data_IF_238190494216
#
_entry.id   IF_238190494216
#
_cell.length_a   1.000
_cell.length_b   1.000
_cell.length_c   1.000
_cell.angle_alpha   90.00
_cell.angle_beta   90.00
_cell.angle_gamma   90.00
#
_symmetry.space_group_name_H-M   'P 1'
#
loop_
_entity.id
_entity.type
_entity.pdbx_description
1 polymer ?
#
# COMPACT_ATOMS: atom_id res chain seq x y z
N UNK A 1 -29.19 -17.39 -27.50
CA UNK A 1 -28.64 -17.96 -28.94
C UNK A 1 -27.20 -16.98 -29.20
N UNK A 2 -27.24 -16.06 -28.65
CA UNK A 2 -25.50 -14.89 -28.40
C UNK A 2 -24.98 -15.20 -27.19
N UNK A 3 -25.12 -15.29 -26.14
CA UNK A 3 -24.25 -15.73 -25.29
C UNK A 3 -24.22 -17.20 -24.65
N UNK A 4 -24.74 -17.89 -25.80
CA UNK A 4 -23.77 -19.56 -25.62
C UNK A 4 -22.82 -19.85 -26.91
N UNK A 5 -23.65 -19.41 -27.43
CA UNK A 5 -22.22 -18.83 -28.94
C UNK A 5 -20.85 -18.00 -28.44
N UNK A 6 -21.12 -17.19 -27.73
CA UNK A 6 -20.07 -16.03 -26.78
C UNK A 6 -19.16 -17.20 -26.29
N UNK A 7 -20.28 -18.25 -25.09
CA UNK A 7 -19.19 -18.62 -23.90
C UNK A 7 -18.93 -19.88 -24.83
N UNK A 8 -18.94 -20.50 -25.57
CA UNK A 8 -18.56 -21.79 -26.41
C UNK A 8 -17.28 -20.74 -27.76
N UNK A 9 -17.23 -19.52 -28.33
CA UNK A 9 -16.22 -19.22 -28.62
C UNK A 9 -14.68 -19.06 -27.29
N UNK A 10 -15.47 -18.25 -26.69
CA UNK A 10 -14.26 -18.11 -25.50
C UNK A 10 -13.76 -19.35 -24.81
N UNK A 11 -15.02 -20.82 -24.57
CA UNK A 11 -14.15 -21.68 -24.51
C UNK A 11 -13.08 -22.44 -25.23
N UNK A 12 -13.33 -22.20 -26.62
CA UNK A 12 -12.68 -22.61 -27.79
C UNK A 12 -11.29 -22.15 -27.83
N UNK A 13 -11.78 -20.69 -27.65
CA UNK A 13 -10.46 -19.57 -28.15
C UNK A 13 -9.63 -19.72 -26.44
N UNK A 14 -10.23 -20.27 -25.27
CA UNK A 14 -9.52 -20.76 -24.22
C UNK A 14 -8.39 -21.91 -24.67
N UNK A 15 -8.63 -23.10 -25.03
CA UNK A 15 -8.38 -24.15 -25.40
C UNK A 15 -7.07 -24.13 -26.40
N UNK A 16 -7.55 -23.36 -27.19
CA UNK A 16 -6.57 -23.28 -28.92
C UNK A 16 -5.27 -22.29 -28.04
N UNK A 17 -5.50 -21.47 -27.22
CA UNK A 17 -4.42 -20.64 -26.60
C UNK A 17 -3.21 -21.58 -25.36
N UNK A 18 -3.91 -22.03 -24.69
CA UNK A 18 -4.01 -22.93 -23.62
C UNK A 18 -2.76 -24.32 -24.57
N UNK A 19 -3.19 -24.71 -25.73
CA UNK A 19 -2.95 -25.98 -26.15
C UNK A 19 -1.72 -25.32 -26.86
N UNK A 20 -1.33 -24.76 -27.39
CA UNK A 20 -0.21 -23.67 -28.42
C UNK A 20 0.72 -23.27 -27.14
N UNK A 21 0.51 -23.03 -26.17
CA UNK A 21 1.50 -22.48 -25.18
C UNK A 21 1.83 -23.82 -23.70
N UNK A 22 1.12 -24.46 -23.79
CA UNK A 22 1.31 -25.69 -23.08
C UNK A 22 2.19 -26.87 -24.20
N UNK A 23 2.07 -26.89 -25.35
CA UNK A 23 3.09 -27.09 -26.31
C UNK A 23 4.22 -27.04 -26.37
N UNK A 24 4.35 -25.49 -26.73
CA UNK A 24 5.80 -24.70 -26.71
C UNK A 24 6.39 -24.90 -25.73
N UNK A 25 5.88 -24.81 -24.32
CA UNK A 25 6.52 -24.80 -22.63
C UNK A 25 6.67 -26.43 -23.06
N UNK A 26 6.75 -27.42 -23.26
CA UNK A 26 6.66 -28.74 -23.36
C UNK A 26 7.87 -29.00 -23.97
N UNK A 27 8.03 -28.37 -25.30
CA UNK A 27 9.38 -28.61 -26.11
C UNK A 27 10.34 -27.82 -25.67
N UNK A 28 10.16 -26.37 -25.11
CA UNK A 28 11.48 -26.23 -23.82
C UNK A 28 11.59 -27.20 -23.23
N UNK A 29 11.10 -27.48 -21.99
CA UNK A 29 11.23 -28.60 -21.03
C UNK A 29 11.61 -29.84 -21.61
N UNK A 30 11.23 -30.30 -22.67
CA UNK A 30 11.47 -32.01 -23.73
C UNK A 30 13.46 -31.05 -23.81
N UNK A 31 13.57 -30.24 -24.10
CA UNK A 31 15.08 -30.19 -24.36
C UNK A 31 15.71 -29.77 -23.30
N UNK A 32 15.20 -29.69 -21.88
CA UNK A 32 16.01 -29.12 -21.09
C UNK A 32 16.20 -30.82 -20.13
N UNK A 33 15.13 -31.76 -20.07
CA UNK A 33 15.19 -32.82 -19.37
C UNK A 33 15.32 -33.84 -20.19
N UNK A 34 15.49 -33.71 -21.36
CA UNK A 34 15.60 -34.99 -22.50
C UNK A 34 14.90 -36.05 -22.41
N UNK A 35 14.06 -36.01 -21.52
CA UNK A 35 12.72 -37.00 -21.26
C UNK A 35 11.35 -36.68 -21.27
N UNK A 36 10.26 -37.13 -22.47
CA UNK A 36 9.01 -36.92 -23.02
C UNK A 36 8.15 -36.77 -21.86
N UNK A 37 7.97 -37.44 -20.89
CA UNK A 37 7.49 -38.06 -19.67
C UNK A 37 7.62 -36.72 -18.82
N UNK A 38 8.80 -36.77 -18.09
CA UNK A 38 9.16 -35.93 -17.01
C UNK A 38 9.04 -34.29 -17.80
N UNK A 39 9.71 -33.89 -19.32
CA UNK A 39 9.16 -32.71 -19.28
C UNK A 39 7.33 -31.83 -19.44
N UNK A 40 6.55 -32.87 -19.57
CA UNK A 40 5.10 -32.43 -18.60
C UNK A 40 5.21 -31.94 -17.67
N UNK A 41 5.94 -32.38 -16.50
CA UNK A 41 6.11 -32.01 -15.06
C UNK A 41 6.64 -30.77 -15.20
N UNK A 42 7.49 -30.14 -15.66
CA UNK A 42 8.28 -29.04 -15.97
C UNK A 42 7.34 -27.65 -16.20
N UNK A 43 7.67 -27.30 -17.04
CA UNK A 43 6.87 -26.06 -17.30
C UNK A 43 5.24 -26.01 -17.85
N UNK A 44 4.61 -27.22 -18.46
CA UNK A 44 3.44 -27.19 -18.90
C UNK A 44 2.32 -27.30 -17.75
N UNK A 45 3.28 -28.50 -16.80
CA UNK A 45 2.55 -28.24 -15.08
C UNK A 45 2.22 -26.87 -14.38
N UNK A 46 3.41 -26.17 -14.55
CA UNK A 46 3.48 -24.92 -14.28
C UNK A 46 2.62 -23.97 -14.58
N UNK A 47 2.41 -24.00 -16.11
CA UNK A 47 1.17 -22.97 -16.76
C UNK A 47 -0.24 -23.38 -16.63
N UNK A 48 -0.52 -24.90 -16.15
CA UNK A 48 -1.67 -25.19 -15.61
C UNK A 48 -2.40 -24.50 -14.52
N UNK A 49 -1.20 -24.97 -13.39
CA UNK A 49 -1.57 -24.19 -12.35
C UNK A 49 -1.76 -22.87 -12.08
N UNK A 50 -0.85 -21.78 -12.85
CA UNK A 50 -1.27 -20.53 -12.53
C UNK A 50 -2.44 -20.25 -13.52
N UNK A 51 -2.72 -20.63 -14.59
CA UNK A 51 -3.79 -20.52 -14.73
C UNK A 51 -5.49 -21.02 -14.04
N UNK A 52 -5.34 -22.45 -13.44
CA UNK A 52 -6.47 -22.94 -12.40
C UNK A 52 -6.72 -21.83 -11.85
N UNK A 53 -5.39 -21.50 -10.95
CA UNK A 53 -5.69 -20.34 -9.50
C UNK A 53 -6.23 -18.78 -10.25
N UNK A 54 -5.92 -18.25 -11.49
CA UNK A 54 -6.31 -17.02 -11.73
C UNK A 54 -7.60 -17.18 -12.73
N UNK A 55 -8.07 -18.32 -13.48
CA UNK A 55 -9.58 -18.72 -13.98
C UNK A 55 -10.74 -19.06 -13.68
N UNK A 56 -11.74 -18.63 -13.62
CA UNK A 56 -12.84 -18.82 -13.02
C UNK A 56 -13.15 -20.54 -13.12
N UNK A 57 -13.84 -20.77 -12.26
CA UNK A 57 -14.00 -22.62 -11.26
C UNK A 57 -14.26 -23.43 -13.09
N UNK A 58 -15.30 -22.96 -13.69
CA UNK A 58 -15.50 -23.36 -15.30
C UNK A 58 -15.56 -23.19 -16.40
N UNK A 59 -13.61 -22.87 -16.56
CA UNK A 59 -12.69 -23.02 -17.47
C UNK A 59 -11.77 -24.41 -16.92
N UNK A 60 -11.80 -24.88 -15.71
CA UNK A 60 -11.14 -26.02 -14.82
C UNK A 60 -11.10 -27.61 -16.24
N UNK A 61 -12.34 -27.51 -16.34
CA UNK A 61 -12.48 -28.94 -16.76
C UNK A 61 -12.05 -28.76 -18.49
N UNK A 62 -11.62 -27.64 -18.99
CA UNK A 62 -11.43 -27.13 -20.28
C UNK A 62 -9.64 -27.37 -20.20
N UNK A 63 -9.14 -26.81 -19.37
CA UNK A 63 -7.90 -26.99 -19.06
C UNK A 63 -7.06 -28.17 -18.73
N UNK A 64 -7.70 -29.25 -17.99
CA UNK A 64 -7.36 -30.54 -17.97
C UNK A 64 -7.91 -31.28 -18.76
N UNK A 65 -8.99 -31.26 -19.62
CA UNK A 65 -9.57 -32.15 -20.96
C UNK A 65 -8.30 -31.67 -21.94
N UNK A 66 -8.03 -30.37 -22.32
CA UNK A 66 -7.07 -30.12 -23.60
C UNK A 66 -5.52 -30.72 -23.30
N UNK A 67 -5.29 -30.42 -21.74
CA UNK A 67 -3.97 -31.62 -21.22
C UNK A 67 -3.95 -32.93 -21.46
N UNK A 68 -5.25 -33.56 -21.18
CA UNK A 68 -5.07 -34.75 -21.00
C UNK A 68 -4.87 -35.06 -22.51
N UNK A 69 -5.66 -34.07 -23.66
CA UNK A 69 -6.07 -34.87 -24.91
C UNK A 69 -4.46 -34.39 -25.84
N UNK A 70 -3.52 -32.91 -25.53
CA UNK A 70 -2.31 -33.55 -25.76
C UNK A 70 -1.64 -34.65 -25.24
N UNK A 71 -1.69 -34.76 -23.82
CA UNK A 71 -0.58 -36.02 -23.50
C UNK A 71 -1.55 -37.38 -24.27
N UNK A 72 -2.23 -37.91 -24.13
CA UNK A 72 -2.75 -39.04 -24.98
C UNK A 72 -2.31 -39.07 -26.95
N UNK A 73 -2.19 -37.63 -27.27
CA UNK A 73 -1.89 -37.87 -28.41
C UNK A 73 0.25 -37.62 -28.56
N UNK A 74 0.46 -37.12 -27.52
CA UNK A 74 1.92 -37.36 -26.99
C UNK A 74 2.68 -39.00 -27.14
N UNK A 75 1.62 -39.83 -26.37
CA UNK A 75 1.26 -41.23 -25.84
C UNK A 75 1.66 -41.48 -27.25
N UNK A 76 1.07 -41.50 -28.08
CA UNK A 76 0.70 -41.64 -29.30
C UNK A 76 2.17 -41.97 -30.22
N UNK A 77 2.67 -40.17 -30.25
CA UNK A 77 3.67 -39.56 -31.53
C UNK A 77 4.95 -39.76 -30.68
N UNK A 78 5.30 -39.76 -29.26
CA UNK A 78 6.57 -40.10 -28.50
C UNK A 78 6.75 -41.08 -27.67
N UNK A 79 5.93 -41.82 -27.86
CA UNK A 79 5.83 -42.66 -26.53
C UNK A 79 6.03 -43.12 -25.31
N UNK A 80 5.14 -41.98 -24.36
CA UNK A 80 5.55 -41.89 -23.13
C UNK A 80 5.26 -42.75 -22.62
N UNK A 81 6.04 -42.95 -21.26
CA UNK A 81 5.91 -44.33 -20.79
C UNK A 81 4.97 -44.47 -19.68
N UNK A 82 4.57 -42.76 -18.99
CA UNK A 82 3.21 -43.28 -17.85
C UNK A 82 2.18 -42.62 -18.35
N UNK A 83 1.42 -41.90 -19.20
CA UNK A 83 0.66 -41.27 -19.63
C UNK A 83 -0.41 -41.12 -18.57
N UNK A 84 -0.65 -42.46 -17.82
CA UNK A 84 -1.79 -42.31 -16.64
C UNK A 84 -1.13 -42.11 -15.76
N UNK A 85 -0.11 -41.70 -14.99
CA UNK A 85 0.53 -41.29 -13.90
C UNK A 85 0.73 -39.92 -14.29
N UNK A 86 1.18 -39.27 -15.15
CA UNK A 86 0.48 -37.75 -15.94
C UNK A 86 -1.21 -37.37 -15.17
N UNK A 87 -2.15 -38.17 -15.81
CA UNK A 87 -3.23 -37.97 -15.89
C UNK A 87 -3.50 -38.12 -13.90
N UNK A 88 -3.36 -39.05 -13.34
CA UNK A 88 -3.70 -39.29 -12.07
C UNK A 88 -3.24 -38.38 -11.17
N UNK A 89 -1.84 -37.84 -11.10
CA UNK A 89 -1.43 -36.55 -11.11
C UNK A 89 -1.81 -35.13 -11.36
N UNK A 90 -2.55 -34.69 -12.41
CA UNK A 90 -3.58 -33.83 -12.49
C UNK A 90 -4.39 -33.93 -11.75
N UNK A 91 -5.04 -34.78 -11.54
CA UNK A 91 -6.21 -34.95 -10.86
C UNK A 91 -6.21 -34.58 -9.51
N UNK A 92 -4.77 -35.23 -8.95
CA UNK A 92 -4.66 -34.75 -7.20
C UNK A 92 -4.65 -33.25 -6.97
N UNK A 93 -3.72 -32.77 -7.96
CA UNK A 93 -3.81 -31.25 -7.85
C UNK A 93 -4.83 -29.99 -7.68
N UNK A 94 -6.25 -30.85 -8.33
CA UNK A 94 -6.87 -30.02 -7.88
C UNK A 94 -7.33 -30.04 -6.43
N UNK A 95 -7.20 -30.52 -5.53
CA UNK A 95 -7.60 -30.41 -4.23
C UNK A 95 -6.78 -28.97 -3.64
N UNK A 96 -5.90 -28.80 -3.52
CA UNK A 96 -5.20 -27.40 -3.18
C UNK A 96 -5.32 -26.26 -4.15
N UNK A 97 -5.39 -26.23 -5.06
CA UNK A 97 -6.14 -25.54 -5.99
C UNK A 97 -7.66 -24.83 -5.83
N UNK A 98 -8.56 -25.93 -5.49
CA UNK A 98 -9.51 -25.58 -5.15
C UNK A 98 -10.11 -25.19 -3.64
N UNK A 99 -9.24 -25.37 -2.38
CA UNK A 99 -8.60 -25.22 -1.56
C UNK A 99 -8.97 -23.29 -1.56
N UNK A 100 -7.63 -23.28 -2.26
CA UNK A 100 -7.17 -21.82 -2.23
C UNK A 100 -7.94 -21.07 -3.36
N UNK A 101 -8.58 -21.07 -4.31
CA UNK A 101 -9.39 -21.03 -5.03
C UNK A 101 -10.36 -20.16 -3.99
N UNK A 102 -11.18 -20.21 -3.48
CA UNK A 102 -12.25 -19.70 -2.21
C UNK A 102 -12.10 -18.06 -1.64
N UNK A 103 -10.34 -17.98 -1.97
CA UNK A 103 -9.63 -16.82 -1.40
C UNK A 103 -8.92 -16.01 -1.92
N UNK A 104 -9.75 -15.77 -4.01
CA UNK A 104 -9.01 -15.29 -5.24
C UNK A 104 -9.13 -14.01 -4.73
N UNK A 105 -10.25 -13.35 -3.88
CA UNK A 105 -10.53 -11.82 -3.80
C UNK A 105 -10.16 -10.73 -3.06
N UNK A 106 -9.21 -11.32 -2.60
CA UNK A 106 -8.52 -11.21 -1.30
C UNK A 106 -6.91 -10.78 -1.71
N UNK A 107 -6.77 -9.40 -2.18
CA UNK A 107 -5.00 -8.91 -2.72
C UNK A 107 -4.01 -8.72 -1.84
N UNK A 108 -4.01 -9.74 -0.96
CA UNK A 108 -3.20 -9.15 0.45
C UNK A 108 -1.27 -10.32 0.01
N UNK A 109 -0.58 -9.57 0.85
CA UNK A 109 0.58 -10.33 0.62
C UNK A 109 0.65 -11.67 1.29
N UNK A 110 -0.38 -12.20 2.09
CA UNK A 110 -1.06 -13.31 2.00
C UNK A 110 -1.38 -14.37 1.27
N UNK A 111 -2.01 -13.60 0.43
CA UNK A 111 -2.56 -14.69 -0.62
C UNK A 111 -1.43 -14.72 -1.96
N UNK A 112 -1.05 -14.55 -1.87
CA UNK A 112 0.71 -14.64 -2.35
C UNK A 112 1.70 -15.97 -1.61
N UNK A 113 1.46 -16.14 -0.50
CA UNK A 113 2.14 -16.75 0.34
C UNK A 113 1.46 -18.23 -0.13
N UNK A 114 -0.10 -17.70 0.36
CA UNK A 114 -1.21 -19.11 0.58
C UNK A 114 -0.76 -19.74 -1.14
N UNK A 115 -0.97 -18.76 -2.54
CA UNK A 115 -0.40 -19.34 -3.84
C UNK A 115 0.50 -20.24 -3.73
N UNK A 116 1.56 -19.71 -3.29
CA UNK A 116 2.84 -20.01 -3.26
C UNK A 116 2.89 -21.80 -2.24
N UNK A 117 2.03 -21.93 -1.39
CA UNK A 117 1.60 -22.69 -0.43
C UNK A 117 1.07 -23.60 -1.48
N UNK A 118 0.24 -23.38 -2.47
CA UNK A 118 -0.63 -24.10 -2.78
C UNK A 118 0.31 -25.23 -4.31
N UNK A 119 0.71 -24.03 -4.43
CA UNK A 119 1.77 -24.55 -5.65
C UNK A 119 2.90 -25.86 -5.59
N UNK A 120 3.49 -25.35 -4.22
CA UNK A 120 4.08 -26.72 -3.25
C UNK A 120 3.38 -27.47 -2.96
N UNK A 121 2.22 -27.60 -2.54
CA UNK A 121 1.15 -28.54 -2.18
C UNK A 121 0.61 -29.96 -3.45
N UNK A 122 0.40 -29.00 -4.71
CA UNK A 122 0.02 -29.57 -5.90
C UNK A 122 1.35 -30.30 -6.63
N UNK A 123 2.45 -29.68 -6.50
CA UNK A 123 4.17 -30.20 -6.71
C UNK A 123 4.07 -31.44 -6.14
N UNK A 124 3.76 -31.46 -4.88
CA UNK A 124 4.34 -32.73 -4.19
C UNK A 124 2.68 -33.82 -4.47
N UNK A 125 1.79 -33.43 -4.26
CA UNK A 125 0.67 -34.10 -4.73
C UNK A 125 0.51 -34.89 -6.44
N UNK A 126 1.77 -34.17 -7.24
CA UNK A 126 1.54 -34.36 -8.28
C UNK A 126 2.57 -35.29 -8.54
N UNK A 127 3.64 -35.19 -7.53
CA UNK A 127 4.86 -36.48 -7.87
C UNK A 127 4.63 -37.55 -7.03
N UNK A 128 3.39 -37.73 -5.97
CA UNK A 128 3.08 -38.89 -5.35
C UNK A 128 3.38 -40.06 -6.03
N UNK A 129 2.28 -40.19 -7.41
CA UNK A 129 2.26 -41.28 -8.18
C UNK A 129 3.90 -41.85 -8.49
N UNK A 130 4.74 -40.55 -8.67
CA UNK A 130 5.95 -41.12 -9.66
C UNK A 130 7.28 -41.63 -8.40
N UNK A 131 6.61 -41.72 -6.89
CA UNK A 131 7.51 -42.59 -5.75
C UNK A 131 7.34 -44.24 -6.08
N UNK A 132 6.00 -44.33 -6.97
CA UNK A 132 5.98 -45.83 -7.21
C UNK A 132 7.23 -46.68 -8.20
N UNK A 133 7.57 -45.68 -8.97
CA UNK A 133 8.68 -45.92 -9.81
C UNK A 133 10.00 -45.75 -9.82
N UNK A 134 10.01 -45.61 -7.71
CA UNK A 134 11.69 -46.06 -7.57
C UNK A 134 12.39 -44.61 -7.39
N UNK A 135 13.44 -44.33 -8.17
CA UNK A 135 14.41 -43.27 -7.79
C UNK A 135 13.81 -41.45 -8.49
N UNK A 136 13.03 -41.89 -9.48
CA UNK A 136 12.17 -40.93 -10.48
C UNK A 136 11.18 -40.05 -9.56
N UNK A 137 10.84 -40.19 -8.39
CA UNK A 137 10.09 -39.42 -7.48
C UNK A 137 10.83 -38.33 -7.09
N UNK A 138 11.86 -38.42 -6.83
CA UNK A 138 12.68 -37.35 -6.58
C UNK A 138 12.89 -35.69 -7.31
N UNK A 139 13.33 -36.77 -8.59
CA UNK A 139 12.93 -35.51 -10.28
C UNK A 139 12.14 -35.31 -10.40
N UNK A 140 11.37 -36.16 -10.68
CA UNK A 140 9.25 -35.59 -10.61
C UNK A 140 9.07 -34.54 -9.60
N UNK A 141 9.28 -34.48 -8.46
CA UNK A 141 9.38 -33.76 -7.59
C UNK A 141 10.21 -32.35 -7.70
N UNK A 142 11.45 -32.51 -7.94
CA UNK A 142 12.33 -30.86 -8.47
C UNK A 142 11.75 -30.78 -9.92
N UNK A 143 11.17 -31.30 -10.50
CA UNK A 143 10.72 -30.71 -11.87
C UNK A 143 9.17 -29.94 -11.66
N UNK A 144 8.04 -30.70 -10.80
CA UNK A 144 7.39 -29.77 -10.68
C UNK A 144 7.09 -29.04 -9.52
N UNK A 145 7.94 -28.95 -8.29
CA UNK A 145 8.73 -27.67 -7.93
C UNK A 145 8.96 -26.05 -8.66
N UNK A 146 9.80 -26.78 -9.45
CA UNK A 146 10.16 -25.73 -10.12
C UNK A 146 9.22 -25.52 -11.22
N UNK A 147 8.87 -26.01 -12.04
CA UNK A 147 7.86 -25.34 -13.03
C UNK A 147 6.64 -24.73 -12.08
N UNK A 148 6.07 -25.14 -11.52
CA UNK A 148 4.88 -24.56 -10.51
C UNK A 148 5.82 -23.27 -10.56
N UNK A 149 6.47 -23.78 -9.32
CA UNK A 149 6.95 -22.01 -8.70
C UNK A 149 7.23 -20.93 -9.69
N UNK A 150 8.28 -21.13 -10.83
CA UNK A 150 8.38 -20.41 -11.63
C UNK A 150 7.84 -20.04 -12.55
N UNK A 151 6.77 -20.61 -13.38
CA UNK A 151 5.73 -20.43 -14.40
C UNK A 151 4.08 -19.70 -13.69
N UNK A 152 3.75 -20.56 -12.58
CA UNK A 152 2.73 -20.23 -11.74
C UNK A 152 2.39 -18.81 -11.52
N UNK A 153 3.24 -18.38 -11.19
CA UNK A 153 3.54 -16.85 -10.38
C UNK A 153 3.80 -15.57 -11.59
N UNK A 154 4.08 -16.06 -12.66
CA UNK A 154 3.98 -15.54 -13.86
C UNK A 154 2.94 -15.49 -14.80
N UNK A 155 1.88 -16.33 -13.96
CA UNK A 155 0.56 -16.40 -14.88
C UNK A 155 -0.14 -14.98 -14.14
N UNK A 156 -0.08 -15.42 -13.55
CA UNK A 156 -0.37 -14.44 -11.93
C UNK A 156 -0.69 -12.86 -12.50
N UNK A 157 1.07 -12.32 -12.54
CA UNK A 157 1.63 -10.98 -12.97
C UNK A 157 1.31 -10.81 -14.43
N UNK A 158 0.60 -11.58 -15.28
CA UNK A 158 0.23 -11.52 -16.69
C UNK A 158 -1.43 -11.16 -16.35
N UNK A 159 -2.05 -12.19 -16.05
CA UNK A 159 -3.51 -12.01 -15.70
C UNK A 159 -3.52 -10.74 -14.65
N UNK A 160 -2.93 -10.35 -13.88
CA UNK A 160 -3.70 -9.20 -13.35
C UNK A 160 -3.12 -7.93 -14.64
N UNK A 161 -1.89 -7.74 -15.13
CA UNK A 161 -2.08 -7.05 -16.08
C UNK A 161 -3.52 -6.74 -16.98
N UNK A 162 -3.57 -8.10 -17.84
CA UNK A 162 -4.72 -8.20 -18.59
C UNK A 162 -6.58 -7.93 -17.92
N UNK A 163 -6.57 -7.96 -16.57
CA UNK A 163 -7.85 -7.63 -16.06
C UNK A 163 -7.63 -6.13 -15.14
N UNK A 164 -6.08 -5.98 -14.86
CA UNK A 164 -6.13 -4.38 -14.38
C UNK A 164 -6.38 -3.27 -15.22
N UNK A 165 -5.93 -3.58 -16.60
CA UNK A 165 -6.11 -2.68 -17.61
C UNK A 165 -7.77 -2.58 -18.02
N UNK A 166 -8.63 -1.45 -17.36
CA UNK A 166 -9.62 -1.00 -18.01
C UNK A 166 -9.58 -0.76 -19.43
N UNK A 167 -9.59 -1.73 -20.31
CA UNK A 167 -9.97 -1.74 -21.88
C UNK A 167 -11.74 -0.92 -21.95
N UNK A 168 -11.66 0.15 -21.52
CA UNK A 168 -12.34 1.69 -22.11
C UNK A 168 -12.06 1.73 -23.49
N UNK A 169 -13.35 1.80 -24.29
CA UNK A 169 -13.15 2.57 -25.99
C UNK A 169 -13.06 4.21 -25.60
N UNK A 170 -12.23 4.03 -26.71
CA UNK A 170 -11.72 5.34 -26.89
C UNK A 170 -12.81 6.34 -26.92
N UNK A 171 -13.37 6.68 -26.18
CA UNK A 171 -14.57 8.17 -26.39
C UNK A 171 -13.51 9.45 -26.77
N UNK A 172 -14.42 10.20 -27.47
CA UNK A 172 -13.38 11.07 -27.76
C UNK A 172 -13.07 12.31 -26.79
N UNK A 173 -13.33 11.96 -25.59
CA UNK A 173 -13.17 12.95 -24.46
C UNK A 173 -11.73 12.24 -23.87
N UNK A 174 -11.67 11.44 -24.06
CA UNK A 174 -10.04 10.73 -23.17
C UNK A 174 -8.68 11.11 -23.37
N UNK A 175 -8.30 12.40 -23.27
CA UNK A 175 -6.93 12.89 -23.37
C UNK A 175 -6.26 11.68 -22.55
N UNK A 176 -5.52 10.89 -23.62
CA UNK A 176 -4.78 9.51 -23.32
C UNK A 176 -3.93 10.30 -21.87
N UNK A 177 -3.34 9.82 -20.84
CA UNK A 177 -2.94 10.37 -19.90
C UNK A 177 -1.30 9.88 -20.43
N UNK A 178 -0.55 10.41 -21.00
CA UNK A 178 1.01 10.08 -21.56
C UNK A 178 1.42 9.27 -20.56
N UNK A 179 1.56 8.13 -20.87
CA UNK A 179 2.36 7.07 -20.51
C UNK A 179 3.75 7.45 -20.63
N UNK A 180 3.92 7.67 -19.22
CA UNK A 180 5.33 8.17 -18.63
C UNK A 180 5.89 7.23 -18.91
N UNK A 181 6.82 6.81 -19.95
CA UNK A 181 7.72 5.93 -20.02
C UNK A 181 8.98 6.84 -19.58
N UNK A 182 9.45 6.27 -17.89
CA UNK A 182 10.54 6.87 -17.59
C UNK A 182 11.36 5.78 -18.00
N UNK A 183 12.27 6.02 -19.58
CA UNK A 183 13.46 5.99 -20.05
C UNK A 183 14.35 4.71 -19.48
N UNK A 184 14.78 6.10 -18.25
CA UNK A 184 15.65 6.26 -17.35
C UNK A 184 15.61 5.07 -16.46
N UNK A 185 14.46 4.66 -16.43
CA UNK A 185 14.56 3.28 -15.17
C UNK A 185 14.50 1.75 -16.21
N UNK A 186 13.72 1.83 -17.42
CA UNK A 186 13.97 0.85 -18.35
C UNK A 186 15.55 0.60 -18.73
N UNK A 187 16.36 1.56 -18.67
CA UNK A 187 18.09 1.14 -19.11
C UNK A 187 18.53 1.17 -17.63
N UNK A 188 18.21 1.01 -16.57
CA UNK A 188 18.77 0.57 -15.28
C UNK A 188 18.46 -0.56 -15.34
N UNK A 189 16.85 -1.50 -15.65
CA UNK A 189 16.86 -2.58 -15.19
C UNK A 189 17.72 -3.33 -16.34
N UNK A 190 17.71 -3.15 -17.64
CA UNK A 190 18.32 -3.60 -18.96
C UNK A 190 19.86 -4.35 -18.57
N UNK A 191 20.38 -2.95 -17.82
CA UNK A 191 21.76 -2.47 -17.38
C UNK A 191 21.98 -3.79 -16.10
N UNK A 192 21.15 -3.98 -15.29
CA UNK A 192 21.16 -5.11 -14.17
C UNK A 192 20.77 -6.06 -14.78
N UNK A 193 20.27 -6.53 -15.43
CA UNK A 193 19.84 -7.89 -16.62
C UNK A 193 20.95 -8.20 -17.18
N UNK A 194 21.76 -6.89 -17.83
CA UNK A 194 23.01 -7.74 -18.27
C UNK A 194 24.42 -7.78 -17.70
N UNK A 195 24.44 -7.07 -16.27
CA UNK A 195 25.51 -7.25 -15.74
C UNK A 195 24.93 -8.66 -14.75
N UNK A 196 24.08 -8.88 -14.49
CA UNK A 196 22.90 -10.52 -14.27
C UNK A 196 23.50 -11.34 -14.94
N UNK A 197 23.49 -11.45 -16.35
CA UNK A 197 23.94 -12.15 -17.26
C UNK A 197 25.72 -12.53 -17.54
N UNK A 198 25.96 -11.44 -17.30
CA UNK A 198 27.54 -11.17 -17.40
C UNK A 198 28.04 -11.87 -16.29
N UNK A 199 27.70 -11.81 -15.40
CA UNK A 199 27.86 -12.58 -14.02
C UNK A 199 27.78 -14.39 -14.04
N UNK A 200 26.33 -14.77 -14.48
CA UNK A 200 26.29 -16.12 -14.97
C UNK A 200 27.05 -16.62 -15.79
N UNK A 201 27.42 -15.81 -17.09
CA UNK A 201 28.13 -16.67 -18.03
C UNK A 201 29.76 -16.51 -17.91
N UNK A 202 30.28 -15.11 -16.87
CA UNK A 202 31.87 -14.81 -17.06
C UNK A 202 32.38 -15.00 -15.43
N UNK A 203 31.79 -16.06 -14.58
CA UNK A 203 32.29 -16.29 -13.49
C UNK A 203 32.98 -17.57 -13.64
N UNK A 204 34.70 -17.43 -13.30
CA UNK A 204 35.61 -18.98 -12.93
C UNK A 204 34.59 -20.10 -12.41
N UNK A 205 34.50 -21.29 -12.81
CA UNK A 205 33.93 -22.24 -11.87
C UNK A 205 34.24 -22.38 -10.44
N UNK A 206 35.07 -21.87 -9.88
CA UNK A 206 35.67 -21.62 -8.49
C UNK A 206 34.50 -21.06 -8.35
N UNK A 207 33.92 -19.47 -8.39
CA UNK A 207 32.94 -18.73 -8.48
C UNK A 207 31.45 -19.10 -8.39
N UNK A 208 31.11 -19.62 -9.02
CA UNK A 208 29.99 -20.39 -9.86
C UNK A 208 29.44 -20.86 -8.75
N UNK A 209 29.49 -21.19 -7.76
CA UNK A 209 28.85 -21.88 -6.31
C UNK A 209 28.32 -20.50 -5.70
N UNK A 210 28.75 -19.02 -5.95
CA UNK A 210 28.07 -17.55 -5.42
C UNK A 210 27.29 -17.38 -6.65
N UNK A 211 27.29 -17.82 -7.52
CA UNK A 211 25.64 -16.88 -9.07
C UNK A 211 24.14 -17.05 -8.46
N UNK A 212 24.26 -18.16 -7.83
CA UNK A 212 22.35 -18.02 -6.95
C UNK A 212 22.55 -16.78 -6.30
N UNK A 213 23.60 -16.07 -5.51
CA UNK A 213 22.93 -15.14 -4.99
C UNK A 213 23.71 -13.57 -5.59
N UNK A 214 24.66 -13.18 -6.22
CA UNK A 214 24.60 -12.39 -7.56
C UNK A 214 22.84 -12.22 -8.37
N UNK A 215 22.28 -13.36 -8.74
CA UNK A 215 20.77 -13.34 -9.06
C UNK A 215 20.10 -12.78 -8.47
N UNK A 216 19.78 -12.84 -7.16
CA UNK A 216 19.37 -12.27 -6.16
C UNK A 216 19.28 -10.70 -6.50
N UNK A 217 19.80 -10.41 -6.66
CA UNK A 217 20.20 -8.56 -6.87
C UNK A 217 19.13 -8.03 -7.91
N UNK A 218 19.15 -8.04 -8.76
CA UNK A 218 18.40 -7.88 -9.83
C UNK A 218 16.72 -8.19 -9.52
N UNK A 219 16.99 -9.04 -8.81
CA UNK A 219 15.34 -9.31 -7.78
C UNK A 219 14.70 -8.26 -7.28
N UNK A 220 15.94 -8.40 -6.28
CA UNK A 220 15.56 -7.17 -4.97
C UNK A 220 15.50 -5.81 -5.46
N UNK A 221 16.20 -5.35 -6.44
CA UNK A 221 15.84 -3.91 -7.09
C UNK A 221 14.84 -3.78 -7.79
N UNK A 222 14.40 -4.88 -8.39
CA UNK A 222 13.06 -4.70 -8.85
C UNK A 222 11.98 -4.99 -8.43
N UNK A 223 11.65 -5.97 -7.27
CA UNK A 223 11.02 -5.78 -5.96
C UNK A 223 10.89 -4.41 -5.37
N UNK A 224 12.20 -3.76 -5.13
CA UNK A 224 12.13 -2.32 -4.38
C UNK A 224 11.07 -1.88 -5.35
N UNK A 225 11.56 -1.31 -6.26
CA UNK A 225 10.59 -0.30 -7.14
C UNK A 225 9.30 -0.51 -7.53
N UNK A 226 8.89 -2.21 -8.37
CA UNK A 226 7.31 -2.24 -8.60
C UNK A 226 6.71 -3.18 -7.55
N UNK A 227 7.72 -3.70 -6.54
CA UNK A 227 6.72 -4.60 -5.58
C UNK A 227 7.03 -6.01 -5.87
N UNK A 228 5.88 -7.02 -5.62
CA UNK A 228 5.81 -8.32 -5.59
C UNK A 228 5.96 -8.18 -7.42
N UNK A 229 5.56 -7.45 -7.87
CA UNK A 229 5.45 -7.96 -9.94
C UNK A 229 6.65 -7.82 -10.29
N UNK A 230 7.48 -6.98 -9.82
CA UNK A 230 8.80 -6.51 -10.01
C UNK A 230 10.22 -7.70 -9.67
N UNK A 231 9.56 -8.35 -8.56
CA UNK A 231 10.14 -9.68 -7.95
C UNK A 231 9.82 -10.61 -9.11
N UNK A 232 8.60 -10.88 -9.23
CA UNK A 232 8.42 -12.27 -10.33
C UNK A 232 8.96 -11.97 -11.87
N UNK A 233 9.11 -10.82 -12.65
CA UNK A 233 9.25 -10.43 -13.62
C UNK A 233 10.70 -10.71 -13.62
N UNK A 234 11.47 -10.17 -12.73
CA UNK A 234 13.12 -10.74 -12.36
C UNK A 234 13.31 -11.84 -12.48
N UNK A 235 12.39 -12.84 -11.53
CA UNK A 235 12.82 -14.31 -11.17
C UNK A 235 12.74 -14.93 -12.67
N UNK A 236 11.07 -14.26 -13.89
CA UNK A 236 11.26 -15.06 -14.94
C UNK A 236 12.72 -14.47 -16.23
N UNK A 237 12.49 -13.21 -15.99
CA UNK A 237 13.70 -13.04 -16.63
C UNK A 237 15.28 -13.44 -16.19
N UNK A 238 15.67 -13.92 -14.39
CA UNK A 238 16.36 -15.04 -14.46
C UNK A 238 16.71 -15.87 -15.01
N UNK A 239 15.21 -16.67 -14.92
CA UNK A 239 15.21 -18.40 -15.36
C UNK A 239 15.61 -18.35 -16.66
N UNK A 240 14.97 -17.72 -17.92
CA UNK A 240 15.12 -17.10 -19.01
C UNK A 240 16.93 -17.28 -19.68
N UNK A 241 17.57 -16.49 -18.62
CA UNK A 241 18.75 -16.46 -18.66
C UNK A 241 19.51 -17.22 -18.78
N UNK A 242 19.20 -18.07 -17.21
CA UNK A 242 19.98 -19.47 -17.38
C UNK A 242 19.79 -20.45 -17.74
N UNK A 243 18.70 -21.08 -18.43
CA UNK A 243 18.56 -21.54 -19.30
C UNK A 243 19.01 -21.42 -20.86
N UNK A 244 19.33 -20.20 -21.47
CA UNK A 244 19.73 -19.30 -22.33
C UNK A 244 21.69 -19.74 -22.56
N UNK A 245 21.82 -19.92 -21.08
CA UNK A 245 23.28 -20.01 -20.90
C UNK A 245 23.99 -21.50 -21.23
N UNK A 246 22.99 -22.45 -21.81
CA UNK A 246 24.29 -23.63 -22.32
C UNK A 246 24.76 -24.48 -21.42
N UNK A 247 25.45 -23.98 -19.90
CA UNK A 247 26.01 -24.34 -19.02
C UNK A 247 25.90 -25.61 -18.84
N UNK A 248 24.03 -26.27 -19.13
CA UNK A 248 24.23 -27.49 -18.22
C UNK A 248 24.00 -28.62 -18.62
N UNK A 249 24.08 -29.14 -19.45
CA UNK A 249 24.45 -30.95 -20.31
C UNK A 249 25.00 -31.13 -19.21
N UNK A 250 25.79 -31.19 -18.72
CA UNK A 250 26.73 -31.56 -17.58
C UNK A 250 25.87 -32.22 -16.26
N UNK A 251 25.22 -31.24 -15.98
CA UNK A 251 24.61 -31.25 -13.87
C UNK A 251 22.82 -30.72 -14.55
N UNK A 252 22.21 -31.31 -15.12
CA UNK A 252 20.58 -30.89 -15.12
C UNK A 252 19.89 -30.81 -13.68
N UNK A 253 20.22 -31.45 -12.56
CA UNK A 253 19.66 -30.95 -10.88
C UNK A 253 20.35 -29.84 -10.17
N UNK A 254 21.44 -29.08 -10.80
CA UNK A 254 21.66 -27.93 -10.56
C UNK A 254 21.26 -27.04 -11.08
N UNK A 255 20.76 -26.80 -12.30
CA UNK A 255 19.90 -25.66 -12.68
C UNK A 255 18.61 -25.62 -12.21
N UNK A 256 17.79 -27.41 -12.13
CA UNK A 256 16.63 -27.33 -11.33
C UNK A 256 16.75 -26.62 -9.95
N UNK A 257 17.89 -26.84 -9.31
CA UNK A 257 18.01 -26.70 -7.37
C UNK A 257 17.91 -24.69 -7.77
N UNK A 258 18.57 -24.22 -8.71
CA UNK A 258 18.90 -22.82 -9.07
C UNK A 258 17.43 -22.00 -9.47
N UNK A 259 16.65 -22.40 -10.28
CA UNK A 259 15.83 -22.20 -10.85
C UNK A 259 14.73 -22.50 -9.15
N UNK A 260 14.41 -23.28 -8.74
CA UNK A 260 13.70 -23.39 -7.57
C UNK A 260 13.65 -22.24 -6.29
N UNK A 261 15.30 -22.33 -6.19
CA UNK A 261 16.00 -21.53 -5.51
C UNK A 261 15.32 -19.89 -5.58
N UNK A 262 15.94 -19.70 -7.16
CA UNK A 262 15.30 -18.40 -7.18
C UNK A 262 14.08 -17.57 -7.10
N UNK A 263 12.82 -18.69 -7.70
CA UNK A 263 11.41 -18.88 -7.80
C UNK A 263 11.00 -18.25 -6.53
N UNK A 264 11.71 -19.45 -5.06
CA UNK A 264 11.47 -19.24 -3.83
C UNK A 264 11.95 -17.95 -3.29
N UNK A 265 12.94 -17.50 -3.89
CA UNK A 265 13.57 -16.13 -3.24
C UNK A 265 12.66 -14.89 -3.61
N UNK A 266 12.49 -14.87 -5.22
CA UNK A 266 11.43 -13.71 -5.68
C UNK A 266 10.20 -14.34 -5.44
N UNK A 267 9.06 -14.81 -4.74
CA UNK A 267 8.25 -15.10 -3.84
C UNK A 267 8.71 -14.88 -2.96
N UNK A 268 9.46 -14.66 -2.07
CA UNK A 268 9.34 -14.53 -0.53
C UNK A 268 9.67 -12.80 -0.95
N UNK A 269 10.48 -12.56 -1.44
CA UNK A 269 10.71 -11.30 -1.41
C UNK A 269 9.39 -10.10 -1.92
N UNK A 270 8.99 -11.28 -2.72
CA UNK A 270 7.95 -10.00 -3.46
C UNK A 270 6.63 -9.92 -2.13
N UNK A 271 6.56 -11.08 -1.82
CA UNK A 271 5.46 -11.25 -0.68
C UNK A 271 5.98 -10.05 0.47
N UNK A 272 7.06 -10.17 1.27
CA UNK A 272 7.99 -9.51 1.61
C UNK A 272 7.61 -7.70 1.58
N UNK A 273 8.13 -7.89 0.41
CA UNK A 273 8.20 -6.29 0.45
C UNK A 273 6.64 -5.38 -0.41
N UNK A 274 5.95 -6.31 -0.76
CA UNK A 274 4.36 -6.43 -0.50
C UNK A 274 3.91 -5.73 0.60
N UNK A 275 4.58 -6.92 1.71
CA UNK A 275 3.43 -6.38 3.20
C UNK A 275 4.31 -5.13 3.77
N UNK A 276 5.35 -4.60 3.70
CA UNK A 276 6.33 -3.29 3.90
C UNK A 276 5.56 -2.03 3.40
N UNK A 277 4.97 -2.53 2.21
CA UNK A 277 4.32 -1.25 1.39
C UNK A 277 2.88 -1.37 2.00
N UNK A 278 2.21 -2.18 2.70
CA UNK A 278 0.83 -2.28 3.09
C UNK A 278 1.26 -1.45 4.28
N UNK A 279 2.10 -2.03 5.08
CA UNK A 279 2.20 -1.39 6.58
C UNK A 279 3.11 0.09 6.69
N UNK A 280 3.24 0.55 5.21
CA UNK A 280 3.60 2.22 5.44
C UNK A 280 2.52 2.97 4.94
N UNK A 281 1.65 2.27 4.35
CA UNK A 281 0.63 2.78 3.33
C UNK A 281 -0.74 2.86 4.89
N UNK A 282 -1.06 2.04 5.62
CA UNK A 282 -1.65 2.21 6.45
C UNK A 282 -0.74 2.99 7.72
N UNK A 283 0.27 2.99 8.11
CA UNK A 283 0.86 3.99 9.42
C UNK A 283 0.50 5.55 8.84
N UNK A 284 0.66 5.83 7.54
CA UNK A 284 0.76 7.08 6.60
C UNK A 284 -0.39 7.67 6.91
N UNK A 285 -1.40 6.43 6.87
CA UNK A 285 -3.04 7.00 6.75
C UNK A 285 -3.59 7.18 8.15
N UNK A 286 -3.13 6.47 9.20
CA UNK A 286 -2.99 6.80 10.33
C UNK A 286 -2.65 8.31 11.02
N UNK A 287 -0.99 8.03 10.85
CA UNK A 287 -0.51 9.74 10.95
C UNK A 287 -1.29 10.97 10.38
N UNK A 288 -2.09 10.22 9.05
CA UNK A 288 -2.69 11.91 8.89
C UNK A 288 -4.01 11.93 9.06
N UNK A 289 -4.16 10.78 9.90
CA UNK A 289 -5.87 11.05 10.15
C UNK A 289 -5.58 11.52 11.86
N UNK A 290 -4.46 11.03 12.59
CA UNK A 290 -3.85 11.78 13.42
C UNK A 290 -3.63 13.09 14.07
N UNK A 291 -3.15 13.91 12.65
CA UNK A 291 -3.06 14.80 12.90
C UNK A 291 -4.20 15.88 12.63
N UNK A 292 -5.07 15.28 11.15
CA UNK A 292 -6.57 15.90 11.53
C UNK A 292 -7.15 15.95 12.88
N UNK A 293 -7.13 14.87 13.52
CA UNK A 293 -7.90 15.18 14.91
C UNK A 293 -7.24 16.08 15.83
N UNK A 294 -6.07 16.02 15.71
CA UNK A 294 -5.27 17.19 16.52
C UNK A 294 -5.56 18.32 16.29
N UNK A 295 -5.67 18.32 14.96
CA UNK A 295 -5.95 19.96 14.34
C UNK A 295 -7.66 20.49 14.74
N UNK A 296 -8.37 19.14 14.34
CA UNK A 296 -10.02 19.55 15.39
C UNK A 296 -9.99 19.63 16.19
N UNK A 297 -9.26 18.79 17.51
CA UNK A 297 -9.13 19.29 18.89
C UNK A 297 -8.51 20.94 19.23
N UNK A 298 -7.56 21.53 18.83
CA UNK A 298 -7.60 22.50 18.81
C UNK A 298 -8.39 24.09 18.63
N UNK A 299 -9.17 23.41 17.07
CA UNK A 299 -9.90 24.58 16.53
C UNK A 299 -11.52 24.19 17.28
N UNK A 300 -11.41 23.40 18.12
CA UNK A 300 -13.16 22.78 19.13
C UNK A 300 -12.58 23.73 20.40
N UNK A 301 -11.49 22.92 20.76
CA UNK A 301 -10.68 24.17 22.29
C UNK A 301 -10.59 25.73 21.81
N UNK A 302 -10.36 26.21 21.04
CA UNK A 302 -10.82 27.31 21.05
C UNK A 302 -11.79 28.46 20.72
N UNK A 303 -12.86 27.22 19.69
CA UNK A 303 -13.98 28.01 19.80
C UNK A 303 -14.75 27.92 21.02
N UNK A 304 -14.32 26.77 21.94
CA UNK A 304 -15.17 26.68 23.18
C UNK A 304 -14.88 27.87 24.16
N UNK A 305 -13.36 27.95 23.91
CA UNK A 305 -13.21 29.40 24.79
C UNK A 305 -13.45 30.68 24.21
N UNK A 306 -13.64 31.12 23.12
CA UNK A 306 -14.65 31.87 22.74
C UNK A 306 -15.69 32.28 22.73
N UNK A 307 -16.39 31.04 22.88
CA UNK A 307 -18.50 31.12 23.07
C UNK A 307 -18.14 31.30 24.84
N UNK A 308 -17.35 30.46 25.17
CA UNK A 308 -17.76 31.05 26.91
C UNK A 308 -16.81 32.35 27.54
N UNK A 309 -15.68 32.94 26.61
CA UNK A 309 -15.41 33.74 27.13
C UNK A 309 -16.94 35.48 26.65
N UNK A 310 -16.95 34.86 25.49
CA UNK A 310 -18.00 35.65 24.97
C UNK A 310 -19.24 35.91 25.85
N UNK A 311 -19.93 34.72 26.30
CA UNK A 311 -20.99 34.41 27.32
C UNK A 311 -21.28 34.55 28.68
N UNK A 312 -20.26 34.75 29.22
CA UNK A 312 -19.88 35.50 30.62
C UNK A 312 -19.64 36.65 30.71
N UNK A 313 -18.90 37.73 29.58
CA UNK A 313 -18.74 39.00 29.16
C UNK A 313 -20.23 39.30 28.80
N UNK A 314 -21.38 38.97 28.54
CA UNK A 314 -22.49 39.47 28.11
C UNK A 314 -23.22 39.03 29.42
N UNK A 315 -23.64 37.72 29.87
CA UNK A 315 -24.19 37.75 31.01
C UNK A 315 -23.93 38.19 32.64
N UNK A 316 -22.52 38.58 33.01
CA UNK A 316 -22.02 38.83 34.06
C UNK A 316 -22.23 40.44 33.63
N UNK A 317 -21.48 41.19 31.92
CA UNK A 317 -21.78 42.39 32.13
C UNK A 317 -23.13 43.08 32.36
N UNK A 318 -24.04 42.01 31.78
CA UNK A 318 -25.79 42.74 31.76
C UNK A 318 -26.30 42.88 33.40
N UNK A 319 -25.91 41.43 34.31
CA UNK A 319 -26.28 41.49 35.48
C UNK A 319 -25.43 42.68 36.51
N UNK A 320 -24.42 42.56 36.33
CA UNK A 320 -23.71 44.04 37.19
C UNK A 320 -24.14 45.05 36.70
N UNK A 321 -24.48 45.59 35.53
CA UNK A 321 -25.02 46.76 35.10
C UNK A 321 -26.33 46.93 36.11
N UNK A 322 -27.29 45.92 35.98
CA UNK A 322 -28.64 45.72 36.64
C UNK A 322 -28.49 46.39 38.02
N UNK A 323 -27.22 45.23 38.79
CA UNK A 323 -27.50 45.42 40.15
C UNK A 323 -26.70 47.03 40.73
N UNK A 324 -26.41 47.56 39.64
CA UNK A 324 -25.99 49.10 39.84
C UNK A 324 -26.54 49.82 39.76
N UNK A 325 -27.82 49.65 38.78
CA UNK A 325 -28.68 50.34 38.25
C UNK A 325 -29.26 50.43 39.35
N UNK A 326 -30.12 49.20 40.26
CA UNK A 326 -31.01 49.13 41.20
C UNK A 326 -30.69 49.73 42.56
N UNK A 327 -29.00 49.85 42.53
CA UNK A 327 -28.18 50.38 43.70
C UNK A 327 -28.63 51.58 43.53
N UNK A 328 -28.08 52.48 42.94
CA UNK A 328 -28.59 53.75 42.25
C UNK A 328 -30.02 54.30 42.53
N UNK A 329 -31.14 53.39 41.99
CA UNK A 329 -32.22 54.02 42.67
C UNK A 329 -32.58 53.51 43.65
N UNK A 330 -32.34 53.20 44.70
CA UNK A 330 -32.47 53.00 46.32
C UNK A 330 -31.70 53.93 47.18
N UNK A 331 -30.64 54.29 46.69
CA UNK A 331 -29.84 55.33 47.01
C UNK A 331 -30.67 57.05 46.61
N UNK A 332 -31.54 57.32 45.43
CA UNK A 332 -32.11 58.48 45.10
C UNK A 332 -33.42 58.13 45.77
N UNK A 333 -34.31 57.10 45.70
CA UNK A 333 -35.61 56.82 46.65
C UNK A 333 -35.19 57.52 48.42
N UNK A 334 -33.96 57.47 49.12
CA UNK A 334 -33.56 57.60 50.12
C UNK A 334 -32.61 58.48 50.92
N UNK A 335 -33.13 59.60 50.05
CA UNK A 335 -31.70 60.55 50.12
C UNK A 335 -31.29 61.08 51.71
N UNK A 336 -32.10 60.93 52.75
CA UNK A 336 -31.89 61.47 54.09
C UNK A 336 -31.23 60.04 54.77
N UNK A 337 -31.60 58.73 54.15
CA UNK A 337 -31.13 57.57 54.93
C UNK A 337 -29.54 57.69 54.80
N UNK A 338 -28.57 57.79 55.54
CA UNK A 338 -27.53 57.43 55.46
C UNK A 338 -26.95 56.16 55.47
N UNK A 339 -27.72 55.17 56.47
CA UNK A 339 -27.43 53.71 56.15
C UNK A 339 -27.61 53.38 54.86
N UNK A 340 -28.77 53.74 54.04
CA UNK A 340 -28.94 53.24 52.77
C UNK A 340 -28.31 53.89 51.88
N UNK A 341 -27.69 55.08 51.93
CA UNK A 341 -26.69 55.13 51.17
C UNK A 341 -25.14 54.58 51.03
N UNK A 342 -25.00 54.61 52.65
CA UNK A 342 -23.38 53.37 52.60
C UNK A 342 -23.84 52.39 52.30
N UNK A 343 -25.21 51.65 51.99
CA UNK A 343 -25.00 49.88 51.80
C UNK A 343 -24.88 50.00 49.91
N UNK A 344 -25.79 51.31 49.61
CA UNK A 344 -25.81 51.27 47.95
C UNK A 344 -24.59 51.58 47.00
N UNK A 345 -23.47 52.79 47.73
CA UNK A 345 -22.25 52.54 47.67
C UNK A 345 -21.27 51.43 47.78
N UNK A 346 -21.33 50.31 48.64
CA UNK A 346 -20.84 49.33 48.42
C UNK A 346 -21.01 48.45 47.99
N UNK A 347 -22.52 48.29 47.54
CA UNK A 347 -23.00 47.63 46.58
C UNK A 347 -22.41 47.85 44.95
N UNK A 348 -22.05 49.42 44.95
CA UNK A 348 -21.88 49.91 43.96
C UNK A 348 -20.25 49.52 43.82
N UNK A 349 -19.47 49.31 45.02
CA UNK A 349 -17.74 48.88 45.09
C UNK A 349 -17.69 47.25 44.76
N UNK A 350 -18.70 46.71 45.38
CA UNK A 350 -18.37 45.28 45.34
C UNK A 350 -18.67 44.88 43.68
N UNK A 351 -19.81 45.47 42.80
CA UNK A 351 -20.05 45.03 42.03
C UNK A 351 -18.94 45.65 40.88
N UNK A 352 -17.92 46.94 40.58
CA UNK A 352 -17.11 46.94 40.31
C UNK A 352 -15.85 46.09 40.64
N UNK A 353 -15.64 45.37 42.01
CA UNK A 353 -14.45 44.54 42.15
C UNK A 353 -15.17 42.86 41.71
N UNK A 354 -16.12 42.72 41.40
CA UNK A 354 -16.20 41.31 40.25
C UNK A 354 -16.95 41.83 38.81
N UNK A 355 -16.97 43.04 38.46
CA UNK A 355 -16.52 43.01 37.29
C UNK A 355 -15.11 43.49 37.04
N UNK A 356 -14.05 43.88 37.47
CA UNK A 356 -12.79 43.37 36.97
C UNK A 356 -12.00 42.65 37.48
N UNK A 357 -12.73 41.44 38.16
CA UNK A 357 -12.13 40.29 38.57
C UNK A 357 -12.72 39.44 37.02
N UNK A 358 -13.58 39.58 37.03
CA UNK A 358 -14.18 38.93 35.81
C UNK A 358 -13.62 38.80 34.30
N UNK A 359 -13.45 40.48 34.32
CA UNK A 359 -12.19 41.41 33.10
C UNK A 359 -11.01 40.50 33.05
N UNK A 360 -10.65 40.59 34.22
CA UNK A 360 -9.33 40.32 34.16
C UNK A 360 -9.05 38.05 33.66
N UNK A 361 -9.93 37.34 34.17
CA UNK A 361 -10.17 36.13 33.88
C UNK A 361 -10.77 35.89 32.24
N UNK A 362 -11.44 36.73 31.68
CA UNK A 362 -11.62 36.95 30.12
C UNK A 362 -10.34 37.61 29.44
N UNK A 363 -9.18 38.35 30.15
CA UNK A 363 -8.08 38.70 29.50
C UNK A 363 -7.29 37.50 29.38
N UNK A 364 -7.43 36.57 30.21
CA UNK A 364 -6.16 34.65 30.58
C UNK A 364 -7.09 33.94 29.49
N UNK A 365 -8.39 33.98 29.14
CA UNK A 365 -9.01 33.21 28.32
C UNK A 365 -8.77 34.27 26.77
N UNK A 366 -9.14 34.98 26.65
CA UNK A 366 -8.51 35.68 25.18
C UNK A 366 -8.60 36.86 25.68
N UNK A 367 -7.29 37.49 24.70
CA UNK A 367 -6.67 38.99 24.48
C UNK A 367 -8.14 39.64 23.76
N UNK A 368 -8.89 40.53 24.27
CA UNK A 368 -10.01 41.32 23.79
C UNK A 368 -9.19 41.74 22.08
N UNK A 369 -8.30 42.34 22.33
CA UNK A 369 -7.70 43.49 21.16
C UNK A 369 -7.62 42.81 20.27
N UNK A 370 -7.59 41.52 20.38
CA UNK A 370 -7.31 40.32 19.05
C UNK A 370 -8.83 40.46 18.36
N UNK A 371 -9.90 40.62 18.81
CA UNK A 371 -11.12 40.77 18.30
C UNK A 371 -11.27 41.75 16.80
N UNK A 372 -10.91 42.95 17.87
CA UNK A 372 -11.44 44.42 16.95
C UNK A 372 -10.40 44.81 16.20
N UNK A 373 -9.33 44.66 16.52
CA UNK A 373 -7.92 45.57 16.07
C UNK A 373 -7.19 44.55 15.19
N UNK A 374 -6.56 44.75 14.36
CA UNK A 374 -5.12 44.07 13.55
C UNK A 374 -4.16 43.75 14.73
N UNK A 375 -3.62 42.64 14.51
CA UNK A 375 -2.27 42.50 15.15
C UNK A 375 -1.44 43.65 15.72
N UNK A 376 -1.12 44.16 14.88
CA UNK A 376 0.12 45.20 14.75
C UNK A 376 -0.49 46.25 15.92
N UNK A 377 -1.91 46.86 16.05
CA UNK A 377 -2.89 48.11 16.35
C UNK A 377 -2.77 47.08 18.02
N UNK A 378 -3.12 45.82 18.22
CA UNK A 378 -3.67 45.20 19.43
C UNK A 378 -2.11 45.61 19.92
N UNK A 379 -0.84 45.37 19.65
CA UNK A 379 0.58 45.48 20.35
C UNK A 379 0.41 46.79 20.49
N UNK A 380 0.15 48.00 19.64
CA UNK A 380 0.57 49.01 19.99
C UNK A 380 -0.60 49.67 21.12
N UNK A 381 -1.61 49.33 21.48
CA UNK A 381 -2.68 49.14 22.13
C UNK A 381 -2.25 48.87 23.52
N UNK A 382 -1.77 47.65 23.78
CA UNK A 382 -0.76 47.11 25.22
C UNK A 382 0.35 48.00 25.36
N UNK A 383 1.10 48.25 24.57
CA UNK A 383 2.36 48.89 24.97
C UNK A 383 1.80 50.89 25.26
N UNK A 384 0.59 50.99 24.76
CA UNK A 384 -0.02 52.22 25.73
C UNK A 384 -0.89 51.84 27.10
N UNK A 385 -1.44 50.67 26.77
CA UNK A 385 -2.12 50.33 28.40
C UNK A 385 -1.19 50.15 29.57
N UNK A 386 0.02 49.79 29.01
CA UNK A 386 1.33 49.76 30.08
C UNK A 386 2.10 51.10 30.48
N UNK A 387 1.66 52.16 30.10
CA UNK A 387 2.22 53.82 30.55
C UNK A 387 3.28 53.07 30.85
N UNK A 388 4.22 53.14 29.56
CA UNK A 388 6.00 52.90 29.81
C UNK A 388 6.42 54.28 29.39
N UNK A 389 5.38 55.02 28.76
CA UNK A 389 6.13 56.78 28.57
C UNK A 389 5.60 57.66 29.96
N UNK A 390 4.94 57.02 30.83
CA UNK A 390 5.30 57.62 32.38
C UNK A 390 5.83 57.49 33.16
N UNK A 391 6.49 55.80 32.98
CA UNK A 391 7.18 54.85 33.57
C UNK A 391 8.75 55.83 33.01
N UNK A 392 8.86 57.12 32.23
CA UNK A 392 10.19 57.50 31.89
C UNK A 392 10.95 55.82 30.70
N UNK A 393 10.44 55.25 30.23
CA UNK A 393 10.45 54.15 29.29
C UNK A 393 10.28 54.50 28.03
N UNK A 394 11.04 54.70 27.16
CA UNK A 394 11.00 54.87 25.60
C UNK A 394 10.71 54.05 24.99
N UNK A 395 9.76 52.95 24.51
CA UNK A 395 9.39 52.23 24.10
C UNK A 395 8.77 52.64 22.46
N UNK A 396 9.64 51.82 21.59
CA UNK A 396 9.66 51.64 19.93
C UNK A 396 9.29 50.25 18.99
N UNK A 397 8.32 50.14 17.96
CA UNK A 397 7.69 49.18 17.83
C UNK A 397 8.13 49.22 16.38
N UNK A 398 8.98 48.28 15.93
CA UNK A 398 9.57 47.83 14.53
C UNK A 398 8.29 46.87 13.76
N UNK A 399 7.36 46.85 12.93
CA UNK A 399 6.68 46.13 12.80
C UNK A 399 6.61 45.66 11.53
N UNK A 400 7.01 44.18 11.17
CA UNK A 400 7.49 43.77 10.11
C UNK A 400 6.44 42.49 9.46
N UNK A 401 5.76 42.28 10.23
CA UNK A 401 5.21 40.82 10.10
C UNK A 401 4.36 41.45 8.88
N UNK A 402 3.69 40.38 8.10
CA UNK A 402 2.49 40.62 7.53
C UNK A 402 1.44 39.42 7.74
N UNK A 403 0.44 40.10 8.18
CA UNK A 403 -0.51 39.50 8.80
C UNK A 403 -2.10 38.57 7.95
N UNK A 404 -1.72 39.10 6.56
CA UNK A 404 -2.45 38.10 5.71
C UNK A 404 -2.32 36.98 5.70
N UNK A 405 -0.91 36.06 6.22
CA UNK A 405 -0.69 34.75 6.03
C UNK A 405 -0.53 34.11 7.61
N UNK A 406 -1.16 34.90 8.12
CA UNK A 406 -1.38 34.51 9.34
C UNK A 406 -2.68 33.68 10.11
N UNK A 407 -2.30 32.77 10.85
CA UNK A 407 -3.36 31.77 11.54
C UNK A 407 -3.49 32.80 12.73
N UNK A 408 -5.36 32.33 12.98
CA UNK A 408 -5.60 32.73 14.47
C UNK A 408 -5.12 32.82 15.61
N UNK A 409 -4.50 31.49 15.93
CA UNK A 409 -3.68 30.88 16.37
C UNK A 409 -2.17 31.53 16.66
N UNK A 410 -1.44 31.70 15.36
CA UNK A 410 -0.37 32.37 15.54
C UNK A 410 -0.15 34.00 16.01
N UNK A 411 -1.62 34.82 15.48
CA UNK A 411 -1.99 35.72 16.03
C UNK A 411 -1.68 35.88 17.66
N UNK A 412 -2.56 35.19 18.20
CA UNK A 412 -3.08 35.25 19.68
C UNK A 412 -1.23 34.67 20.33
N UNK A 413 -1.08 33.69 19.62
CA UNK A 413 0.22 33.89 20.35
C UNK A 413 1.56 34.91 20.27
N UNK A 414 1.87 35.55 19.07
CA UNK A 414 2.21 36.40 18.74
C UNK A 414 1.87 37.23 20.07
N UNK A 415 0.75 37.94 20.00
CA UNK A 415 -0.07 38.74 20.95
C UNK A 415 0.34 38.46 22.63
N UNK A 416 0.01 36.92 22.80
CA UNK A 416 0.29 36.51 24.35
C UNK A 416 2.69 36.79 24.51
N UNK A 417 3.00 36.46 23.58
CA UNK A 417 4.35 37.10 23.86
C UNK A 417 5.12 38.30 23.73
N UNK A 418 4.35 39.34 23.15
CA UNK A 418 4.52 40.61 23.36
C UNK A 418 4.39 41.47 25.26
N UNK A 419 3.07 40.43 25.41
CA UNK A 419 3.03 40.44 26.55
C UNK A 419 3.83 40.30 27.40
N UNK A 420 4.02 39.52 27.41
CA UNK A 420 5.86 38.51 28.25
C UNK A 420 7.01 39.40 28.58
N UNK A 421 7.25 40.36 27.53
CA UNK A 421 8.43 40.50 27.20
C UNK A 421 8.59 42.47 27.50
#
# INVERSE_FOLDING_TARGET
>A
MKAVVSRLLSVIGCAFIFSAAWFCLWSISLHLVERADLAVLLFPFGLRLGLMLQCPRGYWPVLLGTEWLLILWLAQEVALAHPIILMTGSLLTLLPVALISRYRQQRDWLTLLRQGGALMAAALLQSLPWLAEGDEGLNALLLTLTGGLTLAPTCLVFWHYLTSTVWRPLGPALVAQPVNWRGRHLIWYLLLFTISLWLQLGLPAELSRFTPFCLALPIIALAWHYGWQGALIATLMNAIALIASQTWHDHPVDLLLSLLAQSLTGLLLGAGIQRLRELNQSLQSELARNRRLAERLLETEESVRRDVARELHDDIGQTITAIRTQAGIVQRLAPDNASVRQSGQLIEQLSLGVYDSVRRLLGRLRPRQLDDLPLEQAVRSLMSEMELEDRGIVSHLDWRINEAGLSENQRVTLFAFARRG
#
